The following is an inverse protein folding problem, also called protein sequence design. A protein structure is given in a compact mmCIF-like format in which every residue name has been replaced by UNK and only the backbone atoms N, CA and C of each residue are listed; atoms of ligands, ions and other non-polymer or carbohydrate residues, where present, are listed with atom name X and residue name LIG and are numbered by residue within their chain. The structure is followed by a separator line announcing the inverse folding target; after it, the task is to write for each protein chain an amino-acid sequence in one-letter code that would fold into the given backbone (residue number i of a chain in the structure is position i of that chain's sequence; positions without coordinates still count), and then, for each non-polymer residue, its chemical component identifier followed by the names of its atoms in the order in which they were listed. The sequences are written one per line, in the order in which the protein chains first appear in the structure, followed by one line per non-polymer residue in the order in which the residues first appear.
data_IF_346113205148
#
_entry.id   IF_346113205148
#
_cell.length_a   1.000
_cell.length_b   1.000
_cell.length_c   1.000
_cell.angle_alpha   90.00
_cell.angle_beta   90.00
_cell.angle_gamma   90.00
#
_symmetry.space_group_name_H-M   'P 1'
#
loop_
_entity.id
_entity.type
_entity.pdbx_description
1 polymer ?
#
# COMPACT_ATOMS: atom_id res chain seq x y z
N UNK A 1 -36.02 39.23 1.56
CA UNK A 1 -34.65 38.66 2.42
C UNK A 1 -33.88 38.22 1.53
N UNK A 2 -34.08 37.59 0.91
CA UNK A 2 -32.45 36.61 0.24
C UNK A 2 -31.97 37.96 -0.61
N UNK A 3 -32.70 38.83 -1.52
CA UNK A 3 -31.36 39.82 -2.61
C UNK A 3 -30.78 40.92 -1.48
N UNK A 4 -31.05 41.06 -0.43
CA UNK A 4 -30.27 42.16 0.91
C UNK A 4 -28.62 41.25 1.25
N UNK A 5 -29.14 39.70 1.05
CA UNK A 5 -28.08 38.55 2.04
C UNK A 5 -27.26 38.66 0.23
N UNK A 6 -27.16 38.63 -1.09
CA UNK A 6 -26.90 38.69 -1.91
C UNK A 6 -26.17 39.50 -2.35
N UNK A 7 -26.87 40.94 -2.32
CA UNK A 7 -26.19 41.98 -2.66
C UNK A 7 -24.76 42.39 -1.32
N UNK A 8 -24.99 41.91 -0.13
CA UNK A 8 -24.11 41.95 0.53
C UNK A 8 -22.72 41.12 0.50
N UNK A 9 -22.85 39.59 -0.28
CA UNK A 9 -22.13 39.16 -0.68
C UNK A 9 -21.36 39.68 -1.64
N UNK A 10 -21.73 40.28 -2.89
CA UNK A 10 -21.16 41.11 -3.92
C UNK A 10 -20.51 42.36 -3.47
N UNK A 11 -20.55 42.54 -2.48
CA UNK A 11 -19.80 44.11 -2.03
C UNK A 11 -18.75 43.77 -1.65
N UNK A 12 -18.36 42.35 -0.98
CA UNK A 12 -17.86 41.77 -0.51
C UNK A 12 -16.84 41.36 -0.83
N UNK A 13 -17.31 40.44 -2.34
CA UNK A 13 -16.40 40.42 -3.20
C UNK A 13 -15.56 41.47 -4.03
N UNK A 14 -16.47 42.53 -4.30
CA UNK A 14 -15.47 43.32 -5.21
C UNK A 14 -14.68 43.86 -4.38
N UNK A 15 -14.81 44.05 -3.14
CA UNK A 15 -13.87 44.61 -1.57
C UNK A 15 -12.56 43.57 -1.64
N UNK A 16 -13.05 42.51 -1.64
CA UNK A 16 -11.48 41.43 -1.81
C UNK A 16 -10.89 41.66 -3.30
N UNK A 17 -11.49 41.79 -4.24
CA UNK A 17 -10.73 42.20 -5.23
C UNK A 17 -10.26 43.54 -5.72
N UNK A 18 -10.95 44.69 -5.08
CA UNK A 18 -10.11 45.93 -4.85
C UNK A 18 -8.77 45.99 -4.27
N UNK A 19 -8.81 45.19 -2.90
CA UNK A 19 -7.76 45.06 -2.35
C UNK A 19 -6.76 44.35 -2.79
N UNK A 20 -6.70 42.97 -3.51
CA UNK A 20 -6.10 41.87 -4.22
C UNK A 20 -5.37 42.47 -5.70
N UNK A 21 -6.09 43.40 -6.12
CA UNK A 21 -6.02 43.62 -7.84
C UNK A 21 -6.10 44.95 -7.89
N UNK A 22 -6.57 46.00 -7.19
CA UNK A 22 -6.90 47.13 -7.34
C UNK A 22 -5.99 48.28 -6.48
N UNK A 23 -5.18 48.13 -5.72
CA UNK A 23 -4.23 48.65 -4.49
C UNK A 23 -4.76 49.45 -4.11
N UNK A 24 -5.72 49.35 -3.51
CA UNK A 24 -6.34 49.68 -2.22
C UNK A 24 -6.04 48.81 -0.96
N UNK A 25 -5.73 49.65 0.05
CA UNK A 25 -5.00 48.73 1.33
C UNK A 25 -6.60 48.59 2.45
N UNK A 26 -6.48 47.11 2.70
CA UNK A 26 -7.24 46.86 3.47
C UNK A 26 -7.16 47.61 4.92
N UNK A 27 -7.64 46.87 6.09
CA UNK A 27 -7.70 47.06 7.64
C UNK A 27 -6.48 46.00 8.02
N UNK A 28 -5.15 46.87 7.96
CA UNK A 28 -4.43 46.21 8.81
C UNK A 28 -4.25 45.45 10.02
N UNK A 29 -4.41 44.06 10.21
CA UNK A 29 -3.66 43.23 10.98
C UNK A 29 -2.37 43.48 11.61
N UNK A 30 -1.98 43.50 12.99
CA UNK A 30 -0.71 43.60 13.75
C UNK A 30 -0.36 42.37 13.87
N UNK A 31 1.37 42.43 13.69
CA UNK A 31 2.19 41.88 13.59
C UNK A 31 1.80 39.77 14.14
N UNK A 32 1.43 40.72 15.41
CA UNK A 32 0.89 39.12 16.21
C UNK A 32 0.13 38.54 15.78
N UNK A 33 -0.89 39.10 15.06
CA UNK A 33 -2.10 38.31 14.52
C UNK A 33 -1.30 37.65 13.34
N UNK A 34 -0.87 38.22 12.35
CA UNK A 34 -0.32 37.81 11.17
C UNK A 34 0.97 36.55 11.34
N UNK A 35 1.44 36.44 12.92
CA UNK A 35 2.41 35.26 13.00
C UNK A 35 1.52 34.12 13.42
N UNK A 36 0.47 34.32 14.34
CA UNK A 36 -0.37 33.20 14.65
C UNK A 36 -1.28 32.85 13.62
N UNK A 37 -1.74 33.45 12.47
CA UNK A 37 -2.37 33.16 11.55
C UNK A 37 -1.69 32.48 10.81
N UNK A 38 -0.44 32.30 10.17
CA UNK A 38 0.74 31.81 9.54
C UNK A 38 0.98 30.71 10.26
N UNK A 39 1.43 30.27 11.37
CA UNK A 39 1.30 29.32 12.23
C UNK A 39 0.34 28.35 12.69
N UNK A 40 -0.90 28.82 12.43
CA UNK A 40 -2.20 28.10 12.19
C UNK A 40 -2.63 26.98 11.17
N UNK A 41 -1.83 27.91 9.87
CA UNK A 41 -2.19 27.81 8.66
C UNK A 41 -0.90 26.37 8.26
N UNK A 42 0.08 26.74 8.83
CA UNK A 42 1.05 25.57 9.19
C UNK A 42 0.57 24.15 9.58
N UNK A 43 0.43 24.41 10.59
CA UNK A 43 -0.80 23.22 11.61
C UNK A 43 -1.58 22.77 10.65
N UNK A 44 -2.65 23.44 10.48
CA UNK A 44 -3.27 22.91 10.02
C UNK A 44 -3.16 21.72 8.30
N UNK A 45 -2.26 22.27 7.32
CA UNK A 45 -1.71 21.66 6.56
C UNK A 45 -0.64 20.21 6.99
N UNK A 46 -0.19 20.56 8.19
CA UNK A 46 0.62 19.69 8.79
C UNK A 46 0.03 18.03 9.54
N UNK A 47 -1.14 18.90 10.21
CA UNK A 47 -1.89 17.81 10.82
C UNK A 47 -2.79 16.75 9.84
N UNK A 48 -2.95 17.46 8.58
CA UNK A 48 -3.45 16.55 7.34
C UNK A 48 -2.34 15.49 6.88
N UNK A 49 -1.25 16.17 6.16
CA UNK A 49 -0.12 15.21 5.77
C UNK A 49 0.37 14.42 6.66
N UNK A 50 0.27 14.66 8.32
CA UNK A 50 1.31 13.84 9.35
C UNK A 50 -0.06 11.96 9.55
N UNK A 51 -1.12 12.71 9.62
CA UNK A 51 -2.37 11.65 9.52
C UNK A 51 -1.99 10.60 7.81
N UNK A 52 -2.50 11.23 6.98
CA UNK A 52 -2.18 10.54 5.54
C UNK A 52 -0.91 9.62 5.63
N UNK A 53 0.81 10.28 6.22
CA UNK A 53 1.90 10.04 6.02
C UNK A 53 1.97 8.81 7.13
N UNK A 54 1.49 8.54 8.20
CA UNK A 54 1.50 7.78 9.38
C UNK A 54 0.16 6.66 8.51
N UNK A 55 -0.50 6.86 8.27
CA UNK A 55 -1.46 5.30 7.50
C UNK A 55 -0.65 5.04 6.76
N UNK A 56 0.21 4.93 5.61
CA UNK A 56 1.00 5.17 4.52
C UNK A 56 2.10 4.02 4.73
N UNK A 57 2.63 4.99 5.95
CA UNK A 57 3.64 4.11 6.98
C UNK A 57 3.15 3.04 7.44
N UNK A 58 2.03 2.86 8.68
CA UNK A 58 1.67 1.76 8.99
C UNK A 58 0.96 0.61 7.93
N UNK A 59 0.52 0.85 6.72
CA UNK A 59 0.09 0.24 5.92
C UNK A 59 0.10 0.90 4.30
N UNK A 60 1.64 0.07 3.85
CA UNK A 60 1.97 0.67 2.36
C UNK A 60 1.27 0.36 0.92
N UNK A 61 0.22 -1.08 1.68
CA UNK A 61 -0.55 -1.53 0.70
C UNK A 61 -2.17 -0.66 0.79
N UNK A 62 -2.37 0.01 -0.57
CA UNK A 62 -3.46 1.04 -0.61
C UNK A 62 -4.98 0.05 0.11
N UNK A 63 -5.60 -1.31 -0.33
CA UNK A 63 -6.27 -1.97 -0.03
C UNK A 63 -6.25 -2.37 1.30
N UNK A 64 -5.48 -2.33 2.19
CA UNK A 64 -5.12 -2.34 3.83
C UNK A 64 -5.56 -1.11 4.00
N UNK A 65 -5.03 -0.01 3.79
CA UNK A 65 -5.45 1.09 4.16
C UNK A 65 -7.02 1.40 4.27
N UNK A 66 -7.37 1.79 2.73
CA UNK A 66 -9.05 1.90 2.50
C UNK A 66 -9.69 0.78 3.99
N UNK A 67 -9.27 -0.45 3.80
CA UNK A 67 -10.27 -1.18 5.13
C UNK A 67 -9.99 -0.78 6.19
N UNK A 68 -8.55 -0.39 6.86
CA UNK A 68 -8.55 0.42 8.13
C UNK A 68 -8.85 2.38 8.32
N UNK A 69 -9.14 2.96 7.09
CA UNK A 69 -10.41 3.80 7.43
C UNK A 69 -11.17 3.01 7.74
N UNK A 70 -12.28 2.51 6.52
CA UNK A 70 -13.55 1.57 6.92
C UNK A 70 -13.76 1.45 7.85
N UNK A 71 -12.89 0.98 9.02
CA UNK A 71 -13.47 0.30 10.71
C UNK A 71 -13.58 1.30 11.63
N UNK A 72 -14.65 1.94 11.28
CA UNK A 72 -15.69 2.83 12.36
C UNK A 72 -15.95 1.85 13.62
N UNK A 73 -15.67 2.11 14.64
CA UNK A 73 -15.80 2.08 15.81
C UNK A 73 -17.01 0.86 16.18
N UNK A 74 -16.29 -0.32 16.12
CA UNK A 74 -17.12 -1.48 16.27
C UNK A 74 -16.56 -1.60 17.55
N UNK A 75 -17.14 -1.53 18.88
CA UNK A 75 -17.97 -1.68 20.30
C UNK A 75 -16.53 -2.83 20.75
N UNK A 76 -15.99 -2.72 21.70
CA UNK A 76 -15.53 -3.64 22.66
C UNK A 76 -16.32 -4.45 23.70
N UNK A 77 -17.14 -5.33 22.98
CA UNK A 77 -18.07 -6.16 23.56
C UNK A 77 -18.18 -7.52 23.35
N UNK A 78 -17.42 -8.28 22.39
CA UNK A 78 -17.03 -9.58 22.17
C UNK A 78 -15.45 -9.75 22.78
N UNK A 79 -15.47 -10.43 23.56
CA UNK A 79 -13.97 -11.11 24.48
C UNK A 79 -13.11 -12.17 23.51
N UNK A 80 -13.28 -11.71 21.85
CA UNK A 80 -12.44 -12.72 21.20
C UNK A 80 -11.85 -11.66 20.34
N UNK A 81 -10.80 -11.28 20.63
CA UNK A 81 -9.34 -10.46 19.82
C UNK A 81 -10.11 -10.94 18.56
N UNK A 82 -10.32 -9.59 17.81
CA UNK A 82 -10.96 -9.05 16.52
C UNK A 82 -9.85 -9.28 15.68
N UNK A 83 -9.83 -10.34 14.87
CA UNK A 83 -8.91 -11.03 13.74
C UNK A 83 -8.81 -8.97 12.86
N UNK A 84 -7.68 -8.50 12.32
CA UNK A 84 -7.41 -7.48 11.79
C UNK A 84 -7.79 -8.18 10.37
N UNK A 85 -8.31 -7.09 10.00
CA UNK A 85 -9.30 -7.37 8.80
C UNK A 85 -8.45 -7.08 7.56
N UNK A 86 -6.91 -7.27 7.48
CA UNK A 86 -6.33 -7.50 6.23
C UNK A 86 -4.78 -7.99 7.02
N UNK A 87 -3.96 -9.31 6.80
CA UNK A 87 -3.53 -10.10 6.67
C UNK A 87 -2.34 -9.36 6.59
N UNK A 88 -0.82 -9.52 8.09
CA UNK A 88 0.05 -8.83 7.87
C UNK A 88 0.99 -9.63 7.20
N UNK A 89 1.93 -9.23 6.19
CA UNK A 89 2.94 -9.75 5.51
C UNK A 89 3.68 -10.84 6.41
N UNK A 90 4.02 -10.59 7.25
CA UNK A 90 4.73 -11.31 8.10
C UNK A 90 3.99 -12.65 8.26
N UNK A 91 2.09 -12.75 8.78
CA UNK A 91 1.40 -13.90 8.90
C UNK A 91 1.13 -14.40 7.91
N UNK A 92 1.04 -14.04 6.59
CA UNK A 92 1.24 -15.04 4.97
C UNK A 92 2.65 -15.29 5.38
N UNK A 93 3.41 -15.02 5.11
CA UNK A 93 4.70 -15.91 5.16
C UNK A 93 4.56 -16.88 6.12
N UNK A 94 4.31 -16.54 6.96
CA UNK A 94 4.15 -17.75 8.28
C UNK A 94 3.87 -18.49 8.24
N UNK A 95 2.78 -18.58 7.37
CA UNK A 95 1.33 -19.12 6.71
C UNK A 95 1.84 -20.17 5.80
N UNK A 96 2.00 -20.15 5.18
CA UNK A 96 3.52 -20.84 3.90
C UNK A 96 4.32 -21.73 4.49
N UNK A 97 5.48 -21.14 5.48
CA UNK A 97 6.26 -21.93 6.25
C UNK A 97 5.64 -23.31 7.17
N UNK A 98 4.68 -22.99 7.57
CA UNK A 98 3.45 -23.42 8.16
C UNK A 98 3.25 -25.01 7.22
N UNK A 99 2.59 -24.80 6.46
CA UNK A 99 2.34 -25.75 5.29
C UNK A 99 2.97 -26.27 4.60
N UNK A 100 3.96 -25.72 4.59
CA UNK A 100 4.97 -26.90 3.66
C UNK A 100 6.06 -27.86 4.87
N UNK A 101 6.17 -26.88 5.61
CA UNK A 101 6.74 -27.67 6.83
C UNK A 101 6.08 -29.38 7.13
N UNK A 102 4.74 -28.53 7.53
CA UNK A 102 3.72 -29.66 8.23
C UNK A 102 3.87 -31.19 7.07
N UNK A 103 3.46 -30.39 5.74
CA UNK A 103 4.13 -31.19 4.42
C UNK A 103 5.06 -31.86 3.88
N UNK A 104 5.98 -31.74 5.03
CA UNK A 104 7.62 -32.42 4.05
C UNK A 104 7.90 -33.38 5.31
N UNK A 105 6.87 -33.23 6.49
CA UNK A 105 7.15 -34.30 7.54
C UNK A 105 7.80 -34.36 8.47
N UNK A 106 7.40 -34.87 9.91
CA UNK A 106 7.86 -34.17 10.87
C UNK A 106 9.77 -35.07 11.00
N UNK A 107 9.60 -35.90 10.46
CA UNK A 107 10.89 -36.32 10.43
C UNK A 107 12.48 -35.53 9.40
N UNK A 108 12.07 -34.85 9.38
CA UNK A 108 12.67 -34.09 8.69
C UNK A 108 13.44 -32.45 9.56
N UNK A 109 14.22 -32.23 9.43
CA UNK A 109 14.80 -31.38 10.58
C UNK A 109 14.79 -29.79 10.18
N UNK A 110 14.47 -30.08 8.45
CA UNK A 110 14.26 -28.67 7.81
C UNK A 110 12.53 -28.52 7.90
N UNK A 111 11.91 -29.73 7.75
CA UNK A 111 10.64 -28.99 7.98
C UNK A 111 10.34 -28.67 9.72
N UNK A 112 10.55 -29.21 10.68
CA UNK A 112 10.71 -28.81 11.82
C UNK A 112 11.23 -27.40 11.71
N UNK A 113 12.49 -26.79 11.52
CA UNK A 113 12.62 -25.75 10.92
C UNK A 113 11.89 -24.22 10.68
N UNK A 114 11.26 -24.97 9.01
CA UNK A 114 10.15 -24.21 8.58
C UNK A 114 8.85 -24.22 9.77
N UNK A 115 8.71 -25.09 10.56
CA UNK A 115 7.33 -24.79 11.41
C UNK A 115 7.95 -23.79 12.43
N UNK A 116 9.30 -23.60 12.97
CA UNK A 116 9.49 -23.20 14.44
C UNK A 116 9.58 -21.36 13.56
N UNK A 117 10.36 -21.35 12.55
CA UNK A 117 9.84 -20.03 11.39
C UNK A 117 9.12 -19.28 11.26
N UNK A 118 7.75 -20.64 10.92
CA UNK A 118 6.58 -19.97 10.49
C UNK A 118 6.04 -19.60 11.84
N UNK A 119 6.04 -20.06 12.91
CA UNK A 119 5.32 -19.65 14.35
C UNK A 119 5.69 -18.79 14.83
N UNK A 120 7.22 -18.07 14.74
CA UNK A 120 7.99 -17.11 15.06
C UNK A 120 7.33 -15.93 14.47
N UNK A 121 7.40 -15.91 12.80
CA UNK A 121 6.30 -15.20 12.15
C UNK A 121 4.80 -14.82 12.19
N UNK A 122 4.50 -15.96 12.76
CA UNK A 122 2.92 -15.48 13.22
C UNK A 122 3.23 -14.84 14.54
N UNK A 123 4.04 -14.87 15.07
CA UNK A 123 3.92 -14.00 16.31
C UNK A 123 4.51 -12.70 16.40
N UNK A 124 5.53 -12.51 15.24
CA UNK A 124 5.79 -11.30 14.76
C UNK A 124 4.47 -10.36 14.13
N UNK A 125 3.75 -10.97 12.99
CA UNK A 125 2.30 -10.50 12.68
C UNK A 125 1.27 -9.72 13.78
N UNK A 126 1.67 -10.63 15.15
CA UNK A 126 0.08 -10.32 16.17
C UNK A 126 1.21 -9.21 16.67
N UNK A 127 2.58 -9.36 16.94
CA UNK A 127 3.01 -7.22 17.32
C UNK A 127 2.99 -6.67 16.31
N UNK A 128 2.64 -6.43 15.12
CA UNK A 128 2.61 -5.50 14.05
C UNK A 128 0.69 -5.19 14.34
N UNK A 129 0.28 -6.15 13.99
CA UNK A 129 -1.51 -5.61 14.74
C UNK A 129 -1.77 -4.74 15.89
N UNK A 130 -0.81 -4.92 16.85
CA UNK A 130 -0.63 -4.44 18.37
C UNK A 130 -0.13 -3.09 17.71
N UNK A 131 0.87 -2.87 17.41
CA UNK A 131 1.22 -1.38 17.16
C UNK A 131 0.30 -1.01 15.91
N UNK A 132 -0.36 -1.13 14.78
CA UNK A 132 -1.30 -0.43 14.45
C UNK A 132 -2.53 -0.34 14.84
N UNK A 133 -3.15 -0.69 15.97
CA UNK A 133 -4.07 -0.65 16.74
C UNK A 133 -3.51 0.68 17.62
N UNK A 134 -2.27 0.60 18.12
CA UNK A 134 -1.71 1.56 19.28
C UNK A 134 -1.93 2.46 18.71
N UNK A 135 -1.35 2.71 17.63
CA UNK A 135 -0.94 4.23 16.56
C UNK A 135 -1.88 4.59 16.49
N UNK A 136 -3.07 3.77 15.90
CA UNK A 136 -4.48 4.35 15.66
C UNK A 136 -5.36 4.89 17.03
N UNK A 137 -5.18 4.69 17.91
CA UNK A 137 -5.94 4.81 19.20
C UNK A 137 -5.40 5.77 19.66
N UNK A 138 -3.61 5.57 19.92
CA UNK A 138 -3.08 6.87 20.55
C UNK A 138 -2.78 8.35 19.88
N UNK A 139 -2.23 7.56 18.46
CA UNK A 139 -1.56 9.03 17.71
C UNK A 139 -2.55 9.32 16.66
N UNK A 140 -3.34 8.81 15.75
CA UNK A 140 -4.10 9.41 15.40
C UNK A 140 -5.45 9.69 15.18
N UNK A 141 -6.49 9.34 15.99
CA UNK A 141 -7.26 9.39 16.70
C UNK A 141 -7.64 10.39 17.39
N UNK A 142 -6.35 11.45 18.11
CA UNK A 142 -5.98 12.47 18.52
C UNK A 142 -5.63 13.70 17.49
N UNK A 143 -5.05 13.25 16.65
CA UNK A 143 -5.00 14.20 15.45
C UNK A 143 -6.37 14.49 14.61
N UNK A 144 -7.07 13.58 14.59
CA UNK A 144 -8.21 13.47 13.92
C UNK A 144 -9.03 14.40 14.29
N UNK A 145 -9.42 14.35 16.02
CA UNK A 145 -9.95 15.16 16.93
C UNK A 145 -9.55 16.70 16.85
N UNK A 146 -8.16 17.01 16.83
CA UNK A 146 -8.03 18.12 16.59
C UNK A 146 -7.91 18.86 14.95
N UNK A 147 -8.16 18.03 14.23
CA UNK A 147 -8.50 18.21 12.98
C UNK A 147 -9.62 18.42 12.53
N UNK A 148 -10.81 17.95 13.41
CA UNK A 148 -12.55 18.10 12.86
C UNK A 148 -12.75 19.05 13.75
N UNK A 149 -12.18 19.45 15.11
CA UNK A 149 -12.93 20.11 15.84
C UNK A 149 -12.35 21.83 16.07
N UNK A 150 -11.01 21.54 16.57
CA UNK A 150 -10.17 22.88 17.16
C UNK A 150 -9.71 23.51 15.77
N UNK A 151 -8.81 23.20 14.86
CA UNK A 151 -8.64 23.63 14.13
C UNK A 151 -10.12 24.25 12.74
N UNK A 152 -10.95 22.67 12.77
CA UNK A 152 -12.30 23.53 11.72
C UNK A 152 -13.08 24.72 13.06
N UNK A 153 -13.00 24.66 13.85
CA UNK A 153 -13.49 25.85 14.93
C UNK A 153 -12.63 27.16 14.52
N UNK A 154 -11.19 27.18 14.65
CA UNK A 154 -10.05 28.14 14.64
C UNK A 154 -10.43 28.70 12.58
N UNK A 155 -10.84 27.71 11.94
CA UNK A 155 -10.64 28.20 10.48
C UNK A 155 -12.16 28.81 10.06
N UNK A 156 -12.87 28.29 11.26
CA UNK A 156 -14.41 29.47 11.10
C UNK A 156 -14.29 30.60 11.67
N UNK A 157 -13.47 31.36 12.64
CA UNK A 157 -13.37 32.06 13.15
C UNK A 157 -12.51 32.78 12.36
N UNK A 158 -11.48 32.74 11.46
CA UNK A 158 -10.99 33.13 10.63
C UNK A 158 -12.01 33.69 9.38
N UNK A 159 -12.52 32.55 8.60
CA UNK A 159 -13.27 32.96 8.03
C UNK A 159 -14.45 34.19 8.24
N UNK A 160 -14.83 33.81 9.48
CA UNK A 160 -15.82 34.94 9.16
C UNK A 160 -15.39 36.00 9.74
N UNK A 161 -14.04 36.29 10.59
CA UNK A 161 -13.44 37.49 10.71
C UNK A 161 -13.03 38.51 9.34
N UNK A 162 -12.17 37.63 8.24
CA UNK A 162 -12.07 38.26 7.05
C UNK A 162 -13.13 38.35 6.68
N UNK A 163 -14.79 37.63 6.31
CA UNK A 163 -15.65 38.24 5.86
C UNK A 163 -16.50 39.43 6.53
N UNK A 164 -15.47 40.03 8.37
CA UNK A 164 -15.93 41.18 8.62
C UNK A 164 -15.55 42.27 8.61
N UNK A 165 -14.13 41.87 8.26
CA UNK A 165 -13.18 42.88 7.66
C UNK A 165 -13.26 43.99 6.42
N UNK A 166 -13.79 42.68 5.30
CA UNK A 166 -14.77 43.14 3.92
C UNK A 166 -15.61 44.11 4.45
N UNK A 167 -16.47 43.69 4.98
CA UNK A 167 -17.71 44.19 5.26
C UNK A 167 -17.84 46.06 6.18
N UNK A 168 -16.90 45.78 6.87
CA UNK A 168 -16.33 46.87 7.53
C UNK A 168 -15.72 48.14 6.38
N UNK A 169 -14.77 47.61 5.62
CA UNK A 169 -14.04 48.43 4.92
C UNK A 169 -15.04 48.58 3.56
N UNK A 170 -15.64 47.70 3.34
CA UNK A 170 -16.51 48.60 2.07
C UNK A 170 -17.73 49.39 2.93
N UNK A 171 -18.10 49.41 3.48
CA UNK A 171 -19.20 50.25 4.55
C UNK A 171 -18.41 51.83 4.39
N UNK A 172 -16.97 51.63 5.35
CA UNK A 172 -16.43 52.84 5.29
C UNK A 172 -15.89 53.70 4.29
N UNK A 173 -15.09 52.98 2.91
CA UNK A 173 -15.37 53.34 1.74
C UNK A 173 -16.31 53.63 0.96
N UNK A 174 -17.59 53.56 1.32
CA UNK A 174 -18.79 54.12 0.58
C UNK A 174 -19.08 54.99 1.03
N UNK A 175 -19.00 55.35 2.50
CA UNK A 175 -19.53 56.58 2.95
C UNK A 175 -18.19 57.63 3.29
N UNK A 176 -17.02 57.30 2.79
CA UNK A 176 -16.17 58.26 2.55
C UNK A 176 -16.33 58.92 0.74
N UNK A 177 -16.63 57.76 -0.09
CA UNK A 177 -17.55 58.36 -1.22
C UNK A 177 -18.67 59.16 -1.72
N UNK A 178 -19.37 59.54 -0.35
CA UNK A 178 -20.44 60.09 -0.54
C UNK A 178 -21.62 59.48 -0.25
N UNK A 179 -21.57 57.75 -0.08
CA UNK A 179 -22.54 57.00 -0.18
C UNK A 179 -23.51 57.03 0.78
N UNK A 180 -24.97 57.04 0.91
CA UNK A 180 -25.77 56.99 2.04
C UNK A 180 -25.20 55.47 2.86
N UNK A 181 -24.63 56.00 3.78
CA UNK A 181 -24.05 55.00 5.00
C UNK A 181 -24.17 55.16 6.01
N UNK A 182 -25.17 55.00 6.91
CA UNK A 182 -25.14 55.84 8.24
C UNK A 182 -24.00 55.62 9.33
N UNK A 183 -23.84 56.09 9.87
CA UNK A 183 -22.57 56.44 11.34
C UNK A 183 -23.25 54.69 12.05
N UNK A 184 -24.04 54.64 12.37
CA UNK A 184 -24.77 53.33 13.25
C UNK A 184 -24.84 52.38 12.46
N UNK A 185 -24.61 52.44 10.89
CA UNK A 185 -23.97 51.10 9.88
C UNK A 185 -22.57 50.39 10.16
N UNK A 186 -21.93 51.83 10.28
CA UNK A 186 -20.10 51.26 10.29
C UNK A 186 -20.32 50.82 12.01
N UNK A 187 -20.41 51.71 13.03
CA UNK A 187 -20.32 51.73 14.22
C UNK A 187 -20.62 50.36 14.38
N UNK A 188 -22.00 49.30 14.01
CA UNK A 188 -22.48 48.21 13.89
C UNK A 188 -21.60 47.16 13.43
N UNK A 189 -20.82 47.66 12.22
CA UNK A 189 -19.82 46.68 11.39
C UNK A 189 -18.31 46.48 12.32
N UNK A 190 -18.20 47.54 12.43
CA UNK A 190 -16.79 47.66 13.41
C UNK A 190 -17.11 47.14 14.96
N UNK A 191 -17.97 47.24 15.58
CA UNK A 191 -18.14 45.60 16.62
C UNK A 191 -18.20 44.54 16.19
N UNK A 192 -18.76 44.39 15.21
CA UNK A 192 -19.10 42.71 14.64
C UNK A 192 -17.45 42.51 14.05
N UNK A 193 -16.87 43.12 13.84
CA UNK A 193 -15.34 43.18 13.12
C UNK A 193 -13.92 42.58 14.61
N UNK A 194 -14.45 44.00 15.30
CA UNK A 194 -13.53 43.50 16.84
C UNK A 194 -14.00 42.22 17.71
N UNK A 195 -15.32 41.65 17.52
CA UNK A 195 -15.78 40.41 18.03
C UNK A 195 -15.03 39.10 17.87
N UNK A 196 -15.53 39.63 15.91
CA UNK A 196 -14.85 38.21 15.01
C UNK A 196 -13.26 38.67 15.05
N UNK A 197 -12.58 39.25 15.75
CA UNK A 197 -11.11 39.48 16.10
C UNK A 197 -10.84 38.94 17.11
N UNK A 198 -11.41 38.81 18.24
CA UNK A 198 -10.98 38.85 19.59
C UNK A 198 -11.20 37.11 19.86
N UNK A 199 -12.27 36.47 19.02
CA UNK A 199 -12.58 35.38 18.95
C UNK A 199 -11.60 34.19 18.26
N UNK A 200 -11.13 34.55 16.84
CA UNK A 200 -9.70 34.18 16.08
C UNK A 200 -8.96 34.41 17.15
N UNK A 201 -8.39 35.49 17.40
CA UNK A 201 -7.05 35.63 18.43
C UNK A 201 -7.09 34.64 19.24
N UNK A 202 -8.24 34.75 20.22
CA UNK A 202 -8.28 33.54 21.07
C UNK A 202 -8.56 32.15 20.95
N UNK A 203 -8.99 31.78 19.33
CA UNK A 203 -9.11 30.13 19.09
C UNK A 203 -7.88 30.08 18.83
N UNK A 204 -6.89 31.07 18.09
CA UNK A 204 -5.51 30.87 16.97
C UNK A 204 -5.02 30.45 18.76
N UNK A 205 -4.52 31.51 19.69
CA UNK A 205 -3.51 31.17 20.61
C UNK A 205 -4.24 29.98 21.29
N UNK A 206 -4.81 29.86 21.88
CA UNK A 206 -5.64 28.51 22.14
C UNK A 206 -5.14 27.32 22.11
N UNK A 207 -5.07 27.59 20.03
CA UNK A 207 -4.56 26.15 19.51
C UNK A 207 -3.04 26.22 19.97
N UNK A 208 -2.59 27.29 19.82
CA UNK A 208 -0.59 27.52 19.36
C UNK A 208 -0.52 27.03 20.53
N UNK A 209 -0.98 27.32 22.02
CA UNK A 209 -0.51 27.15 23.41
C UNK A 209 -0.72 25.74 23.85
N UNK A 210 -0.57 24.48 22.91
CA UNK A 210 -1.30 23.26 23.22
C UNK A 210 0.18 22.27 23.01
N UNK A 211 1.17 22.69 22.56
CA UNK A 211 2.48 22.23 22.27
C UNK A 211 3.18 21.43 23.22
N UNK A 212 2.57 21.14 24.21
CA UNK A 212 2.61 19.85 25.31
C UNK A 212 2.19 19.03 24.93
N UNK A 213 0.68 18.94 24.28
CA UNK A 213 -0.11 17.41 24.15
C UNK A 213 0.58 17.14 22.84
N UNK A 214 0.59 18.33 22.04
CA UNK A 214 1.40 17.56 20.57
C UNK A 214 2.43 17.08 20.86
N UNK A 215 3.88 17.18 21.61
CA UNK A 215 4.81 16.60 21.72
C UNK A 215 4.38 15.36 22.61
N UNK A 216 3.69 15.23 23.55
CA UNK A 216 3.48 13.91 23.87
C UNK A 216 2.67 13.11 23.09
N UNK A 217 1.31 13.84 21.88
CA UNK A 217 1.00 12.44 20.61
C UNK A 217 2.31 11.72 19.93
N UNK A 218 3.80 12.70 19.86
CA UNK A 218 4.92 12.62 18.84
C UNK A 218 5.58 11.32 19.64
N UNK A 219 5.53 11.72 21.28
CA UNK A 219 6.31 10.84 22.03
C UNK A 219 5.36 9.36 22.21
N UNK A 220 4.50 9.35 22.70
CA UNK A 220 3.30 8.24 21.97
C UNK A 220 3.91 7.25 20.78
N UNK A 221 3.77 7.92 19.62
CA UNK A 221 4.59 7.51 18.39
C UNK A 221 5.40 6.78 18.56
N UNK A 222 6.37 7.61 19.04
CA UNK A 222 8.09 6.77 19.21
C UNK A 222 7.79 6.06 20.39
N UNK A 223 7.22 5.93 20.89
CA UNK A 223 7.33 4.68 22.00
C UNK A 223 6.07 3.69 21.92
N UNK A 224 5.52 3.50 20.75
CA UNK A 224 4.65 2.07 20.21
C UNK A 224 6.02 1.68 19.22
N UNK A 225 6.81 2.40 18.43
CA UNK A 225 7.64 1.97 17.51
C UNK A 225 8.68 1.56 18.40
N UNK A 226 9.19 1.96 19.53
CA UNK A 226 10.51 1.25 20.10
C UNK A 226 9.87 -0.29 20.33
N UNK A 227 8.57 0.03 21.03
CA UNK A 227 8.11 -0.97 21.50
C UNK A 227 7.70 -2.82 20.54
N UNK A 228 7.37 -2.06 19.75
CA UNK A 228 7.05 -3.07 18.69
C UNK A 228 8.42 -3.54 17.83
N UNK A 229 9.43 -3.06 17.80
CA UNK A 229 11.06 -3.65 17.59
C UNK A 229 11.26 -3.82 18.67
N UNK A 230 11.49 -3.84 19.83
CA UNK A 230 11.81 -4.73 20.88
C UNK A 230 11.26 -5.98 21.26
N UNK A 231 9.97 -5.84 21.13
CA UNK A 231 9.09 -7.54 20.81
C UNK A 231 9.59 -8.38 19.50
N UNK A 232 9.49 -7.74 18.48
CA UNK A 232 9.84 -8.65 17.11
C UNK A 232 11.81 -8.99 17.56
N UNK A 233 12.23 -8.02 18.13
CA UNK A 233 13.57 -8.25 18.48
C UNK A 233 13.78 -9.50 19.50
N UNK A 234 12.78 -9.85 20.46
CA UNK A 234 13.05 -11.08 21.31
C UNK A 234 12.50 -11.74 20.67
N UNK A 235 11.24 -11.81 19.65
CA UNK A 235 10.96 -13.01 18.78
C UNK A 235 11.97 -13.57 17.86
N UNK A 236 12.70 -12.83 17.19
CA UNK A 236 13.87 -13.17 16.44
C UNK A 236 15.20 -13.94 17.43
N UNK A 237 15.62 -13.04 18.11
CA UNK A 237 16.59 -13.84 19.17
C UNK A 237 16.76 -15.23 19.57
N UNK A 238 15.25 -15.64 20.19
CA UNK A 238 14.80 -16.89 20.42
C UNK A 238 14.70 -17.66 19.51
N UNK A 239 13.96 -17.42 18.07
CA UNK A 239 14.42 -17.86 16.64
C UNK A 239 15.47 -18.51 16.30
N UNK A 240 16.28 -17.75 16.32
CA UNK A 240 17.79 -17.44 16.08
C UNK A 240 18.38 -18.82 16.64
N UNK A 241 18.14 -18.60 17.77
CA UNK A 241 19.02 -19.60 19.20
C UNK A 241 18.53 -21.21 18.29
N UNK A 242 16.86 -21.23 18.19
CA UNK A 242 16.33 -22.26 18.10
C UNK A 242 16.75 -22.63 16.83
N UNK A 243 16.85 -21.96 15.69
CA UNK A 243 17.45 -22.57 14.34
C UNK A 243 18.91 -22.76 14.17
N UNK A 244 19.89 -22.07 14.91
CA UNK A 244 21.10 -22.81 15.08
C UNK A 244 21.36 -23.92 15.79
N UNK A 245 20.37 -24.15 16.89
CA UNK A 245 20.94 -25.69 17.66
C UNK A 245 20.35 -26.97 16.14
N UNK A 246 18.73 -26.25 15.93
CA UNK A 246 18.22 -27.29 15.20
C UNK A 246 19.39 -27.76 13.68
N UNK A 247 20.49 -26.77 13.27
CA UNK A 247 21.21 -26.51 12.61
C UNK A 247 22.56 -27.41 12.72
N UNK A 248 22.87 -27.69 13.78
CA UNK A 248 24.02 -28.32 14.67
C UNK A 248 23.79 -30.06 14.63
N UNK A 249 22.07 -30.08 15.13
CA UNK A 249 21.94 -31.15 15.23
C UNK A 249 21.57 -32.06 14.09
N UNK A 250 21.32 -31.01 12.67
CA UNK A 250 21.30 -31.87 11.37
C UNK A 250 22.47 -31.91 11.05
N UNK A 251 24.04 -31.61 11.19
CA UNK A 251 24.91 -31.63 10.85
C UNK A 251 25.65 -32.81 11.56
N UNK A 252 25.15 -33.37 12.62
CA UNK A 252 25.43 -34.49 13.45
C UNK A 252 24.54 -35.09 13.15
N UNK A 253 23.81 -35.47 12.85
CA UNK A 253 22.85 -36.35 12.47
C UNK A 253 23.76 -37.78 11.38
N UNK A 254 23.80 -38.66 11.67
CA UNK A 254 24.12 -39.84 10.90
C UNK A 254 23.87 -39.77 9.83
N UNK A 255 24.63 -39.79 8.80
CA UNK A 255 24.63 -40.53 7.38
C UNK A 255 23.69 -41.36 6.92
N UNK A 256 22.02 -41.46 6.58
CA UNK A 256 22.32 -42.86 6.13
C UNK A 256 22.57 -42.75 4.85
N UNK A 257 22.81 -44.17 4.08
CA UNK A 257 23.15 -44.60 3.27
C UNK A 257 22.41 -44.81 2.27
N UNK A 258 21.79 -44.41 1.41
CA UNK A 258 20.78 -44.34 0.57
C UNK A 258 21.16 -46.08 -0.10
N UNK A 259 20.24 -46.51 0.22
CA UNK A 259 19.75 -47.47 -0.37
C UNK A 259 19.13 -47.87 -1.78
N UNK A 260 19.08 -47.94 -3.04
CA UNK A 260 17.63 -47.42 -4.32
C UNK A 260 17.13 -49.05 -3.98
N UNK A 261 16.18 -48.82 -4.09
CA UNK A 261 15.39 -50.00 -4.06
C UNK A 261 15.37 -50.14 -5.57
N UNK A 262 15.46 -51.95 -5.69
CA UNK A 262 15.14 -52.66 -7.26
C UNK A 262 14.14 -52.88 -7.77
N UNK A 263 13.59 -52.86 -8.75
CA UNK A 263 12.45 -53.85 -9.41
C UNK A 263 11.67 -55.08 -8.34
N UNK A 264 12.61 -56.01 -7.92
CA UNK A 264 12.87 -56.75 -7.39
C UNK A 264 12.01 -56.78 -6.03
N UNK A 265 12.61 -55.44 -5.18
CA UNK A 265 12.04 -55.06 -4.16
C UNK A 265 10.05 -54.05 -4.43
N UNK A 266 9.75 -53.78 -5.80
CA UNK A 266 8.87 -53.74 -5.84
C UNK A 266 7.99 -54.46 -6.50
N UNK A 267 8.03 -55.53 -6.43
CA UNK A 267 7.15 -56.38 -6.77
C UNK A 267 6.65 -56.36 -8.47
N UNK A 268 7.55 -55.54 -9.09
CA UNK A 268 6.90 -55.73 -10.19
C UNK A 268 7.72 -57.07 -11.16
N UNK A 269 6.84 -57.65 -11.49
CA UNK A 269 7.05 -58.92 -12.04
C UNK A 269 7.75 -58.47 -13.58
N UNK A 270 8.65 -58.83 -14.08
CA UNK A 270 9.56 -58.93 -15.54
C UNK A 270 7.93 -59.57 -16.30
N UNK A 271 7.89 -58.59 -17.21
CA UNK A 271 6.69 -59.19 -18.23
C UNK A 271 7.82 -60.09 -19.28
N UNK A 272 7.20 -61.19 -19.31
CA UNK A 272 8.39 -62.50 -19.82
C UNK A 272 8.37 -61.83 -21.23
N UNK A 273 9.51 -61.22 -21.40
CA UNK A 273 9.69 -60.68 -22.68
C UNK A 273 10.14 -62.20 -23.58
N UNK A 274 8.62 -62.06 -24.40
CA UNK A 274 8.96 -63.18 -25.75
C UNK A 274 10.16 -63.04 -26.22
N UNK A 275 10.81 -64.11 -27.07
CA UNK A 275 11.81 -64.02 -27.77
C UNK A 275 12.98 -63.32 -27.53
N UNK A 276 14.30 -64.28 -27.80
CA UNK A 276 15.35 -63.96 -28.13
C UNK A 276 16.24 -63.23 -28.93
N UNK A 277 16.29 -62.15 -29.02
CA UNK A 277 17.61 -61.99 -30.00
C UNK A 277 18.25 -61.16 -29.79
N UNK A 278 19.68 -61.46 -29.81
CA UNK A 278 21.01 -61.29 -29.75
C UNK A 278 21.54 -59.47 -29.46
N UNK A 279 22.61 -59.83 -28.30
CA UNK A 279 24.00 -59.22 -28.65
C UNK A 279 23.78 -57.79 -27.50
N UNK A 280 24.40 -57.88 -26.03
CA UNK A 280 24.84 -56.58 -25.68
C UNK A 280 24.96 -56.48 -23.84
N UNK A 281 26.31 -57.13 -23.86
CA UNK A 281 26.73 -56.94 -22.30
C UNK A 281 26.42 -55.66 -21.77
N UNK A 282 25.61 -55.38 -20.81
CA UNK A 282 25.51 -53.88 -20.62
C UNK A 282 25.89 -54.02 -18.67
N UNK A 283 26.55 -54.46 -18.66
CA UNK A 283 27.62 -54.32 -17.04
C UNK A 283 27.18 -52.49 -16.53
N UNK A 284 25.96 -52.62 -15.99
CA UNK A 284 26.06 -51.46 -15.36
C UNK A 284 27.13 -50.82 -13.53
N UNK A 285 28.74 -50.93 -14.36
CA UNK A 285 29.32 -50.83 -13.26
C UNK A 285 29.34 -49.22 -12.32
N UNK A 286 29.12 -49.31 -11.41
CA UNK A 286 29.00 -48.02 -10.26
C UNK A 286 29.91 -47.01 -10.46
N UNK A 287 30.09 -46.19 -10.52
CA UNK A 287 30.26 -44.71 -10.29
C UNK A 287 30.14 -43.90 -9.12
N UNK A 288 30.34 -44.58 -8.01
CA UNK A 288 30.55 -43.95 -7.24
C UNK A 288 31.38 -42.94 -7.22
N UNK A 289 31.92 -41.16 -7.49
CA UNK A 289 33.00 -40.45 -6.45
C UNK A 289 32.34 -39.17 -7.23
N UNK A 290 31.82 -38.52 -6.29
CA UNK A 290 31.53 -36.95 -6.21
C UNK A 290 32.50 -36.79 -5.18
N UNK A 291 33.97 -36.61 -4.93
CA UNK A 291 34.53 -35.73 -4.07
C UNK A 291 33.75 -34.10 -3.37
N UNK A 292 33.59 -33.68 -2.83
CA UNK A 292 33.64 -32.69 -2.26
C UNK A 292 34.85 -31.89 -2.03
N UNK A 293 34.98 -30.35 -2.83
CA UNK A 293 35.97 -29.27 -1.71
C UNK A 293 35.65 -28.97 -0.99
N UNK A 294 36.15 -28.77 0.36
CA UNK A 294 36.45 -27.89 1.10
C UNK A 294 36.90 -26.47 0.32
N UNK A 295 36.48 -25.37 1.16
CA UNK A 295 37.29 -23.82 1.06
C UNK A 295 38.35 -23.41 0.55
N UNK A 296 38.05 -22.08 -0.26
CA UNK A 296 39.16 -20.94 0.19
C UNK A 296 39.31 -20.28 -0.71
N UNK A 297 38.83 -19.18 -0.57
CA UNK A 297 39.89 -17.63 -1.19
C UNK A 297 40.13 -17.20 -2.76
N UNK A 298 39.00 -16.04 -2.88
CA UNK A 298 39.89 -14.94 -3.83
C UNK A 298 39.53 -14.82 -5.15
N UNK A 299 38.81 -13.34 -5.48
CA UNK A 299 39.08 -12.63 -6.72
C UNK A 299 38.37 -12.94 -8.24
N UNK A 300 37.64 -12.08 -8.72
CA UNK A 300 37.85 -11.13 -9.54
C UNK A 300 37.78 -11.74 -10.54
N UNK A 301 36.88 -11.83 -11.85
CA UNK A 301 36.81 -11.17 -13.26
C UNK A 301 36.14 -11.66 -14.02
N UNK A 302 35.33 -11.15 -14.72
CA UNK A 302 34.35 -10.70 -15.62
C UNK A 302 34.63 -11.70 -17.04
N UNK A 303 33.68 -11.65 -17.85
CA UNK A 303 33.98 -11.85 -19.27
C UNK A 303 32.76 -11.53 -20.33
N UNK A 304 32.45 -10.84 -20.71
CA UNK A 304 31.56 -10.51 -21.85
C UNK A 304 31.62 -10.83 -23.16
N UNK A 305 30.44 -10.55 -24.21
CA UNK A 305 30.57 -10.14 -25.57
C UNK A 305 30.68 -11.35 -26.39
N UNK A 306 29.93 -11.62 -27.34
CA UNK A 306 29.21 -11.47 -28.93
C UNK A 306 29.51 -12.78 -29.50
N UNK A 307 29.05 -12.67 -31.20
CA UNK A 307 27.61 -12.23 -31.72
C UNK A 307 27.39 -13.19 -32.47
N UNK A 308 25.97 -12.72 -33.31
CA UNK A 308 25.62 -12.28 -34.45
C UNK A 308 25.71 -13.86 -35.67
N UNK A 309 23.96 -13.62 -36.36
CA UNK A 309 23.61 -14.46 -37.69
C UNK A 309 22.81 -14.67 -37.93
N UNK A 310 21.92 -13.15 -39.10
CA UNK A 310 20.71 -12.81 -39.42
C UNK A 310 20.71 -12.86 -41.11
N UNK A 311 19.62 -13.38 -42.02
CA UNK A 311 18.67 -13.90 -42.61
C UNK A 311 18.82 -13.75 -43.75
N UNK A 312 17.62 -13.48 -44.94
CA UNK A 312 16.18 -14.34 -44.90
C UNK A 312 15.57 -14.57 -46.21
N UNK A 313 14.04 -13.90 -46.36
CA UNK A 313 13.29 -13.96 -47.60
C UNK A 313 11.72 -15.54 -47.53
N UNK A 314 11.18 -15.24 -47.98
CA UNK A 314 9.98 -14.12 -48.49
C UNK A 314 8.88 -14.88 -49.53
N UNK A 315 7.61 -13.60 -48.87
CA UNK A 315 6.67 -13.81 -50.27
C UNK A 315 5.14 -14.65 -50.68
N UNK A 316 3.92 -14.34 -50.20
CA UNK A 316 2.94 -14.34 -50.91
C UNK A 316 1.81 -15.52 -51.14
N UNK A 317 0.65 -15.21 -51.02
CA UNK A 317 -0.68 -15.38 -51.74
C UNK A 317 -1.81 -15.75 -50.93
N UNK A 318 -3.13 -15.32 -51.76
CA UNK A 318 -4.64 -14.33 -51.27
C UNK A 318 -5.38 -15.53 -51.45
N UNK A 319 -6.69 -16.05 -50.85
CA UNK A 319 -8.09 -15.95 -50.96
C UNK A 319 -9.07 -17.39 -50.81
N UNK A 320 -9.98 -16.83 -49.84
CA UNK A 320 -11.90 -17.44 -50.54
C UNK A 320 -12.00 -18.37 -49.26
N UNK A 321 -13.01 -18.38 -48.47
CA UNK A 321 -14.14 -18.42 -47.70
C UNK A 321 -15.58 -19.34 -48.36
N UNK A 322 -16.22 -20.04 -47.87
CA UNK A 322 -16.78 -19.96 -46.78
C UNK A 322 -16.96 -21.75 -45.82
N UNK A 323 -18.09 -21.87 -44.44
CA UNK A 323 -18.38 -22.50 -43.54
C UNK A 323 -19.27 -23.67 -44.54
N UNK A 324 -20.11 -24.89 -43.47
CA UNK A 324 -19.65 -24.94 -42.23
C UNK A 324 -18.94 -26.24 -41.42
N UNK A 325 -19.25 -26.97 -40.13
CA UNK A 325 -18.29 -27.55 -39.12
C UNK A 325 -19.36 -28.41 -39.13
N UNK A 326 -18.98 -29.96 -38.98
CA UNK A 326 -18.99 -30.15 -37.19
C UNK A 326 -17.80 -31.14 -36.38
N UNK A 327 -17.71 -30.75 -35.40
CA UNK A 327 -16.65 -31.56 -34.37
C UNK A 327 -15.78 -32.62 -34.60
N UNK A 328 -14.94 -32.51 -33.82
CA UNK A 328 -13.71 -33.25 -32.95
C UNK A 328 -12.41 -33.83 -33.65
N UNK A 329 -11.62 -32.44 -32.98
CA UNK A 329 -10.03 -32.64 -31.91
C UNK A 329 -9.06 -32.98 -33.03
N UNK A 330 -7.91 -32.40 -33.80
CA UNK A 330 -6.69 -32.89 -33.19
C UNK A 330 -5.57 -32.02 -32.81
N UNK A 331 -4.31 -32.46 -32.17
CA UNK A 331 -3.10 -32.20 -32.29
C UNK A 331 -2.87 -30.73 -32.75
N UNK A 332 -2.38 -30.07 -31.67
CA UNK A 332 -1.12 -29.07 -31.48
C UNK A 332 -0.71 -28.62 -32.70
N UNK A 333 -0.92 -27.21 -33.26
CA UNK A 333 0.13 -26.16 -33.85
C UNK A 333 0.35 -25.03 -32.80
N UNK A 334 1.41 -24.18 -33.06
CA UNK A 334 2.27 -23.60 -32.13
C UNK A 334 1.48 -22.24 -32.48
N UNK A 335 0.10 -21.69 -31.26
CA UNK A 335 -0.64 -20.25 -31.40
C UNK A 335 0.36 -19.87 -30.95
N UNK A 336 0.79 -18.65 -31.72
CA UNK A 336 1.62 -17.60 -31.42
C UNK A 336 0.51 -16.97 -30.01
N UNK A 337 1.19 -16.74 -28.98
CA UNK A 337 0.60 -16.51 -27.58
C UNK A 337 0.22 -15.34 -27.57
N UNK A 338 -0.75 -15.14 -27.52
CA UNK A 338 -1.59 -13.74 -27.07
C UNK A 338 -0.84 -13.40 -25.75
N UNK A 339 -0.62 -11.90 -25.73
CA UNK A 339 -0.35 -11.54 -24.67
C UNK A 339 -1.50 -11.66 -23.55
N UNK A 340 -0.81 -11.88 -22.13
CA UNK A 340 -1.46 -12.66 -21.31
C UNK A 340 -0.95 -12.64 -19.75
N UNK A 341 -1.97 -12.06 -19.26
CA UNK A 341 -1.42 -12.32 -17.61
C UNK A 341 -2.47 -12.90 -16.55
N UNK A 342 -2.15 -14.09 -15.65
CA UNK A 342 -3.12 -14.13 -14.51
C UNK A 342 -2.93 -13.53 -13.27
N UNK A 343 -4.46 -13.48 -13.02
CA UNK A 343 -4.61 -12.41 -11.73
C UNK A 343 -3.91 -13.53 -10.89
N UNK A 344 -3.31 -12.70 -9.45
CA UNK A 344 -2.93 -13.33 -8.07
C UNK A 344 -3.54 -13.01 -7.11
N UNK A 345 -4.49 -12.03 -7.26
CA UNK A 345 -5.49 -11.40 -6.51
C UNK A 345 -6.56 -10.77 -7.02
N UNK A 346 -7.49 -10.71 -6.42
CA UNK A 346 -8.96 -9.90 -6.76
C UNK A 346 -8.89 -8.91 -6.75
N UNK A 347 -9.09 -7.48 -7.82
CA UNK A 347 -9.09 -6.21 -8.22
C UNK A 347 -10.38 -6.07 -8.34
N UNK A 348 -10.83 -4.83 -7.65
CA UNK A 348 -12.02 -4.12 -7.53
C UNK A 348 -12.34 -2.98 -8.29
N UNK A 349 -12.33 -2.57 -9.38
CA UNK A 349 -12.33 -1.19 -10.41
C UNK A 349 -13.29 -0.23 -9.27
N UNK A 350 -12.68 0.78 -8.98
CA UNK A 350 -12.79 2.40 -7.87
C UNK A 350 -12.77 3.08 -9.16
N UNK A 351 -12.15 3.27 -10.42
CA UNK A 351 -12.15 4.63 -10.53
C UNK A 351 -12.28 4.54 -12.49
N UNK A 352 -13.66 5.00 -12.89
CA UNK A 352 -14.02 5.25 -14.29
C UNK A 352 -12.16 4.71 -15.59
N UNK A 353 -12.62 3.56 -16.14
CA UNK A 353 -11.18 2.77 -16.71
C UNK A 353 -10.91 1.87 -16.46
N UNK A 354 -10.48 1.79 -14.83
CA UNK A 354 -10.01 0.47 -14.53
C UNK A 354 -10.55 -1.06 -14.79
N UNK A 355 -10.27 -1.91 -14.73
CA UNK A 355 -10.68 -3.19 -15.37
C UNK A 355 -10.47 -4.10 -14.01
N UNK A 356 -11.92 -4.58 -13.19
CA UNK A 356 -11.64 -5.65 -11.90
C UNK A 356 -12.16 -6.57 -12.69
N UNK A 357 -11.46 -7.96 -11.84
CA UNK A 357 -11.01 -9.31 -12.30
C UNK A 357 -10.87 -9.88 -11.14
N UNK A 358 -11.10 -10.97 -10.74
CA UNK A 358 -10.65 -12.01 -9.81
C UNK A 358 -9.68 -12.71 -9.77
N UNK A 359 -9.04 -13.44 -8.85
CA UNK A 359 -7.97 -14.03 -8.39
C UNK A 359 -8.25 -15.64 -9.45
N UNK A 360 -7.31 -15.90 -10.23
CA UNK A 360 -7.04 -17.16 -11.19
C UNK A 360 -7.32 -16.50 -12.18
N UNK A 361 -8.49 -15.40 -13.10
CA UNK A 361 -8.75 -14.84 -14.14
C UNK A 361 -7.39 -14.88 -15.02
N UNK A 362 -7.53 -15.06 -16.21
CA UNK A 362 -7.04 -14.79 -17.11
C UNK A 362 -7.20 -13.50 -18.17
N UNK A 363 -6.23 -12.51 -17.97
CA UNK A 363 -6.60 -11.29 -18.92
C UNK A 363 -5.39 -10.93 -20.00
N UNK A 364 -6.24 -10.78 -21.33
CA UNK A 364 -5.46 -10.30 -22.51
C UNK A 364 -4.52 -9.35 -22.11
N UNK A 365 -3.41 -9.06 -22.32
CA UNK A 365 -2.69 -7.73 -22.07
C UNK A 365 -2.65 -7.15 -23.61
N UNK A 366 -3.15 -6.13 -23.56
CA UNK A 366 -2.92 -4.68 -24.49
C UNK A 366 -1.78 -4.03 -24.45
N UNK A 367 -1.91 -3.59 -23.69
CA UNK A 367 -0.85 -2.53 -23.66
C UNK A 367 0.42 -2.42 -22.17
N UNK A 368 1.13 -1.99 -22.06
CA UNK A 368 1.92 -1.42 -20.81
C UNK A 368 1.98 0.36 -20.76
N UNK A 369 1.26 -0.09 -19.53
CA UNK A 369 1.10 2.21 -20.01
C UNK A 369 2.58 2.84 -19.26
N UNK A 370 3.17 2.23 -17.94
CA UNK A 370 4.07 2.38 -16.92
C UNK A 370 4.86 1.59 -16.10
N UNK A 371 5.43 1.63 -15.54
CA UNK A 371 5.97 0.71 -14.83
C UNK A 371 4.95 0.04 -14.08
N UNK A 372 3.51 0.74 -13.34
CA UNK A 372 3.01 0.26 -12.23
C UNK A 372 1.74 -0.30 -12.79
N UNK A 373 1.32 0.00 -14.38
CA UNK A 373 0.29 0.20 -14.98
C UNK A 373 0.43 -1.04 -16.08
N UNK A 374 -0.34 -1.96 -16.12
CA UNK A 374 -0.93 -2.30 -17.44
C UNK A 374 -2.51 -2.16 -17.76
N UNK A 375 -2.71 -2.03 -19.12
CA UNK A 375 -3.80 -2.13 -20.00
C UNK A 375 -4.23 -3.73 -20.55
N UNK A 376 -5.51 -3.82 -20.10
CA UNK A 376 -6.27 -5.63 -20.51
C UNK A 376 -7.44 -5.66 -20.57
N UNK A 377 -7.90 -6.65 -21.38
CA UNK A 377 -9.09 -7.23 -21.66
C UNK A 377 -9.50 -8.26 -20.94
N UNK A 378 -10.90 -8.32 -20.13
CA UNK A 378 -11.09 -9.41 -19.68
C UNK A 378 -12.81 -9.61 -19.64
N UNK A 379 -14.37 -10.26 -20.66
CA UNK A 379 -14.74 -10.65 -20.40
C UNK A 379 -15.18 -9.43 -21.95
N UNK A 380 -14.69 -8.76 -22.54
CA UNK A 380 -15.54 -7.52 -23.18
C UNK A 380 -15.03 -6.31 -22.78
N UNK A 381 -14.65 -6.28 -21.14
CA UNK A 381 -14.43 -5.12 -20.78
C UNK A 381 -12.88 -4.65 -21.10
N UNK A 382 -12.59 -3.36 -20.87
CA UNK A 382 -11.13 -2.98 -21.48
C UNK A 382 -10.83 -1.96 -20.35
N UNK A 383 -9.77 -2.08 -19.91
CA UNK A 383 -9.12 -1.15 -18.43
C UNK A 383 -8.06 -1.55 -17.86
N UNK A 384 -7.38 -0.72 -16.92
CA UNK A 384 -5.82 -0.45 -16.36
C UNK A 384 -6.54 -0.95 -14.97
N UNK A 385 -5.03 -1.82 -14.80
CA UNK A 385 -4.84 -2.46 -13.48
C UNK A 385 -3.85 -2.63 -13.25
N UNK A 386 -3.22 -2.50 -11.80
CA UNK A 386 -1.57 -2.99 -11.26
C UNK A 386 -1.10 -3.65 -12.01
N UNK A 387 0.40 -3.58 -12.17
CA UNK A 387 1.12 -5.09 -12.53
C UNK A 387 1.40 -5.77 -11.78
N UNK A 388 1.29 -5.27 -9.97
CA UNK A 388 1.51 -6.24 -8.56
C UNK A 388 0.76 -7.01 -8.68
N UNK A 389 -0.52 -7.17 -9.10
CA UNK A 389 -1.89 -8.24 -9.00
C UNK A 389 -1.76 -8.88 -10.02
N UNK A 390 -0.97 -9.26 -10.95
CA UNK A 390 -0.95 -10.15 -11.82
C UNK A 390 0.69 -10.58 -11.97
N UNK A 391 0.43 -12.34 -12.90
CA UNK A 391 1.64 -12.78 -13.28
C UNK A 391 1.55 -12.89 -14.75
N UNK A 392 2.30 -12.08 -15.67
CA UNK A 392 2.68 -12.21 -16.85
C UNK A 392 3.00 -13.64 -17.00
N UNK A 393 1.89 -14.19 -18.18
CA UNK A 393 2.02 -15.87 -18.59
C UNK A 393 2.86 -15.59 -20.15
N UNK A 394 2.83 -14.29 -20.86
CA UNK A 394 3.14 -13.75 -21.76
C UNK A 394 2.59 -12.13 -22.11
N UNK A 395 4.35 -12.11 -22.46
CA UNK A 395 4.75 -10.45 -22.45
C UNK A 395 4.04 -10.14 -23.36
N UNK A 396 3.87 -8.87 -23.15
CA UNK A 396 3.84 -7.85 -24.57
C UNK A 396 4.73 -7.99 -25.88
N UNK A 397 4.68 -7.62 -27.18
CA UNK A 397 5.67 -7.90 -28.39
C UNK A 397 6.87 -6.62 -27.92
#
# INVERSE_FOLDING_TARGET
MAFAGLKKQINKANQYMTEKMGGAEGTKLDVDFMDMERKTDVTYELVEELQMKTKEFLQPNPTARAKMAAVKGISKLSGQAKASTYPQPEGVLGDCMLIYGKKLGEDSIFAQALVEMGEAMKQMADVKYSLDDNIKQNFLEPLHHLQTKDLKEVMHHRKKLQGRRLDFDCKRRRQAKGSHVSDDEIRQAEEKFAESLHLAQLGMFNLLENDVEQVAQLATFSEGLLEYHQQCTEILRTLTETLLEKKDEAANKPKMEFIPKTLADLHVDALPTSDAMNGGNFSFHGASRAGSPIHGDGKRSQLELFPAGNPPQSANGQETSPLPSPSKSPARTPMTRQPCCTALYDFEAENPGELGFKENDTITLTKKIDENWFEGSLNGRTGYFPVTYVQVVVPLP
#
